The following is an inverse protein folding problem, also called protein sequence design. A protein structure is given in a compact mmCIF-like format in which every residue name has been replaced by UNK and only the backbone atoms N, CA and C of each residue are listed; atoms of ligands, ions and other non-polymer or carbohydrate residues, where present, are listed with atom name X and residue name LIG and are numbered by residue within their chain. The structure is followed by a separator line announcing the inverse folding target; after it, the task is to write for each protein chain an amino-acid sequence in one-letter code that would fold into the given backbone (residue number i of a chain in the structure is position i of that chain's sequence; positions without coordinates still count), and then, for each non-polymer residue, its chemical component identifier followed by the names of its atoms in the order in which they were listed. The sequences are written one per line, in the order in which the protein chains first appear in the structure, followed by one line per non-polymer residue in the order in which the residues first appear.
data_IF_358988960792
#
_entry.id   IF_358988960792
#
_cell.length_a   1.000
_cell.length_b   1.000
_cell.length_c   1.000
_cell.angle_alpha   90.00
_cell.angle_beta   90.00
_cell.angle_gamma   90.00
#
_symmetry.space_group_name_H-M   'P 1'
#
loop_
_entity.id
_entity.type
_entity.pdbx_description
1 polymer ?
#
# COMPACT_ATOMS: atom_id res chain seq x y z
N UNK A 1 -6.03 5.04 9.49
CA UNK A 1 -5.24 5.33 10.36
C UNK A 1 -4.41 6.28 9.98
N UNK A 2 -4.33 7.35 9.37
CA UNK A 2 -3.81 8.92 9.36
C UNK A 2 -4.42 9.81 9.85
N UNK A 3 -6.21 9.57 9.48
CA UNK A 3 -6.82 10.34 9.96
C UNK A 3 -7.27 10.51 11.38
N UNK A 4 -6.70 8.93 12.10
CA UNK A 4 -6.76 8.55 13.62
C UNK A 4 -6.22 9.39 13.86
N UNK A 5 -4.50 9.61 13.79
CA UNK A 5 -3.58 10.39 14.20
C UNK A 5 -3.75 11.80 14.55
N UNK A 6 -4.64 12.05 14.01
CA UNK A 6 -4.55 13.53 13.73
C UNK A 6 -5.21 14.56 15.11
N UNK A 7 -5.60 13.27 15.67
CA UNK A 7 -6.63 14.19 17.01
C UNK A 7 -5.45 14.66 17.86
N UNK A 8 -3.83 13.58 17.93
CA UNK A 8 -2.88 14.10 19.26
C UNK A 8 -2.18 15.34 18.25
N UNK A 9 -1.97 15.36 17.21
CA UNK A 9 -1.45 16.46 16.41
C UNK A 9 -2.19 17.90 16.99
N UNK A 10 -3.43 17.83 17.19
CA UNK A 10 -3.72 19.34 17.60
C UNK A 10 -3.72 19.75 18.91
N UNK A 11 -2.91 18.61 19.84
CA UNK A 11 -2.80 19.30 20.66
C UNK A 11 -1.79 20.42 21.01
N UNK A 12 -1.63 21.37 21.51
CA UNK A 12 -0.80 22.12 21.24
C UNK A 12 0.40 22.12 22.93
N UNK A 13 1.51 22.19 23.15
CA UNK A 13 2.14 22.64 23.94
C UNK A 13 2.46 23.89 24.48
N UNK A 14 1.65 24.84 24.03
CA UNK A 14 2.03 26.00 23.75
C UNK A 14 1.31 26.21 25.52
N UNK A 15 1.90 27.20 25.99
CA UNK A 15 1.89 27.80 27.64
C UNK A 15 2.56 26.74 28.91
N UNK A 16 3.38 25.68 28.58
CA UNK A 16 3.87 25.49 29.35
C UNK A 16 5.42 25.75 29.52
N UNK A 17 5.63 26.66 29.09
CA UNK A 17 6.85 27.25 29.39
C UNK A 17 7.96 26.41 28.90
N UNK A 18 8.91 26.32 30.36
CA UNK A 18 10.20 26.08 30.35
C UNK A 18 9.79 24.41 31.14
N UNK A 19 9.26 24.10 31.51
CA UNK A 19 9.25 23.03 32.44
C UNK A 19 7.73 21.97 32.38
N UNK A 20 6.62 22.86 31.59
CA UNK A 20 5.41 22.79 31.60
C UNK A 20 4.46 22.96 32.62
N UNK A 21 5.05 23.75 34.02
CA UNK A 21 4.46 24.03 34.92
C UNK A 21 3.98 25.61 34.42
N UNK A 22 3.91 26.25 33.44
CA UNK A 22 3.49 27.63 32.85
C UNK A 22 3.93 28.39 33.41
N UNK A 23 5.02 28.33 34.34
CA UNK A 23 5.69 29.59 35.16
C UNK A 23 5.90 30.72 34.35
N UNK A 24 5.45 32.42 34.12
CA UNK A 24 5.94 33.07 33.82
C UNK A 24 5.06 33.61 32.49
N UNK A 25 3.81 32.65 32.17
CA UNK A 25 2.58 32.74 30.85
C UNK A 25 1.70 33.31 32.00
N UNK A 26 0.74 34.29 31.04
CA UNK A 26 -0.36 34.70 31.86
C UNK A 26 -1.40 33.27 31.88
N UNK A 27 -2.26 33.29 32.94
CA UNK A 27 -2.95 31.72 32.92
C UNK A 27 -4.19 31.80 31.92
N UNK A 28 -4.38 32.61 31.18
CA UNK A 28 -5.11 32.53 29.62
C UNK A 28 -4.55 32.00 28.71
N UNK A 29 -2.86 32.36 28.50
CA UNK A 29 -2.17 32.25 27.24
C UNK A 29 -2.75 31.40 26.66
N UNK A 30 -2.24 30.01 27.40
CA UNK A 30 -2.25 27.86 26.28
C UNK A 30 -3.41 28.39 26.03
N UNK A 31 -5.18 28.16 26.44
CA UNK A 31 -6.09 27.96 25.96
C UNK A 31 -6.49 29.56 24.95
N UNK A 32 -6.31 31.21 25.24
CA UNK A 32 -6.08 31.87 24.02
C UNK A 32 -5.20 31.67 22.94
N UNK A 33 -4.36 31.28 23.04
CA UNK A 33 -3.27 31.01 21.69
C UNK A 33 -3.49 29.62 21.27
N UNK A 34 -4.18 28.70 21.57
CA UNK A 34 -4.61 27.26 20.76
C UNK A 34 -5.43 27.77 20.73
N UNK A 35 -6.99 28.36 20.88
CA UNK A 35 -8.05 28.91 19.92
C UNK A 35 -7.76 29.96 19.07
N UNK A 36 -6.45 30.86 19.07
CA UNK A 36 -6.60 31.60 18.19
C UNK A 36 -5.83 31.08 16.97
N UNK A 37 -4.71 29.86 17.13
CA UNK A 37 -4.41 28.96 16.10
C UNK A 37 -5.80 28.20 15.43
N UNK A 38 -6.40 27.96 16.03
CA UNK A 38 -7.36 26.74 15.63
C UNK A 38 -8.23 28.28 14.93
N UNK A 39 -8.75 28.93 14.90
CA UNK A 39 -9.87 29.92 14.09
C UNK A 39 -8.58 30.41 12.89
N UNK A 40 -7.34 30.51 13.10
CA UNK A 40 -6.66 31.09 12.14
C UNK A 40 -6.37 29.67 10.65
N UNK A 41 -6.35 28.80 11.68
CA UNK A 41 -5.82 27.57 10.23
C UNK A 41 -7.07 27.00 9.92
N UNK A 42 -8.57 26.96 10.86
CA UNK A 42 -10.08 26.03 10.54
C UNK A 42 -9.71 24.99 11.34
N UNK A 43 -8.66 24.27 11.66
CA UNK A 43 -8.72 23.29 11.94
C UNK A 43 -8.59 22.82 13.91
N UNK A 44 -8.92 22.23 14.44
CA UNK A 44 -9.58 21.76 16.02
C UNK A 44 -8.04 21.84 17.00
N UNK A 45 -7.29 22.93 16.61
CA UNK A 45 -6.22 22.91 17.36
C UNK A 45 -7.17 23.02 18.75
N UNK A 46 -6.28 22.68 20.31
CA UNK A 46 -6.39 22.57 21.55
C UNK A 46 -4.88 22.91 22.41
N UNK A 47 -5.35 23.25 23.24
CA UNK A 47 -4.17 22.98 24.38
C UNK A 47 -4.20 21.95 24.94
N UNK A 48 -2.46 21.13 24.87
CA UNK A 48 -2.88 19.97 25.52
C UNK A 48 -2.70 19.61 27.05
N UNK A 49 -4.16 18.72 27.46
CA UNK A 49 -4.20 18.50 28.89
C UNK A 49 -2.92 18.56 29.86
N UNK A 50 -2.00 18.08 29.89
CA UNK A 50 -0.64 18.02 30.14
C UNK A 50 0.67 18.40 29.62
N UNK A 51 1.04 19.31 29.87
CA UNK A 51 2.46 20.36 29.67
C UNK A 51 3.45 19.71 29.76
N UNK A 52 3.73 18.68 30.88
CA UNK A 52 4.79 18.06 31.19
C UNK A 52 4.87 16.48 29.98
N UNK A 53 3.83 15.62 29.45
CA UNK A 53 3.80 15.09 28.75
C UNK A 53 4.01 15.85 27.04
N UNK A 54 3.46 16.83 27.18
CA UNK A 54 3.58 17.29 25.79
C UNK A 54 5.42 18.12 25.22
N UNK A 55 5.80 18.33 26.49
CA UNK A 55 7.51 18.67 26.41
C UNK A 55 8.53 17.61 26.58
N UNK A 56 8.31 16.59 27.43
CA UNK A 56 9.05 15.57 27.78
C UNK A 56 8.93 14.44 26.68
N UNK A 57 8.20 14.44 25.95
CA UNK A 57 7.93 13.36 25.33
C UNK A 57 7.00 14.43 23.84
N UNK A 58 7.11 12.90 22.60
CA UNK A 58 6.36 13.08 21.29
C UNK A 58 5.95 12.34 21.41
N UNK A 59 4.66 11.73 21.80
CA UNK A 59 4.25 10.20 21.18
C UNK A 59 3.12 10.43 20.07
N UNK A 60 2.55 11.45 20.44
CA UNK A 60 1.32 11.87 19.09
C UNK A 60 2.08 11.87 17.69
N UNK A 61 3.21 12.46 17.67
CA UNK A 61 4.51 12.25 16.18
C UNK A 61 4.75 11.26 15.98
N UNK A 62 5.38 10.27 16.91
CA UNK A 62 5.54 8.79 16.83
C UNK A 62 3.99 8.13 16.33
N UNK A 63 3.46 7.81 17.09
CA UNK A 63 2.13 7.43 16.65
C UNK A 63 1.57 8.06 15.40
N UNK A 64 1.73 9.12 14.84
CA UNK A 64 0.98 9.86 13.50
C UNK A 64 2.64 9.33 12.25
N UNK A 65 3.83 8.94 12.61
CA UNK A 65 4.69 8.06 11.88
C UNK A 65 4.35 6.77 11.55
N UNK A 66 4.33 6.04 12.75
CA UNK A 66 3.16 4.74 12.08
C UNK A 66 2.41 4.64 11.52
N UNK A 67 1.58 5.15 11.82
CA UNK A 67 0.37 5.84 10.42
C UNK A 67 0.86 5.47 9.01
N UNK A 68 1.75 6.78 9.03
CA UNK A 68 2.29 7.05 7.24
C UNK A 68 3.35 5.28 7.03
N UNK A 69 3.78 4.96 8.03
CA UNK A 69 4.81 3.48 7.84
C UNK A 69 3.59 2.62 7.67
N UNK A 70 2.60 2.34 8.02
CA UNK A 70 1.29 1.70 7.72
C UNK A 70 0.85 1.56 6.58
N UNK A 71 0.65 3.34 5.79
CA UNK A 71 0.30 3.79 4.60
C UNK A 71 1.75 3.00 3.33
N UNK A 72 3.18 3.46 4.06
CA UNK A 72 4.07 3.13 3.01
C UNK A 72 4.30 1.60 2.65
N UNK A 73 3.87 0.66 3.67
CA UNK A 73 3.75 -0.82 3.68
C UNK A 73 2.58 -0.99 2.58
N UNK A 74 1.31 -0.42 2.38
CA UNK A 74 0.19 -1.11 1.79
C UNK A 74 0.38 -0.16 0.34
N UNK A 75 1.95 0.91 -0.19
CA UNK A 75 1.90 1.15 -1.30
C UNK A 75 2.66 0.45 -1.43
N UNK A 76 3.76 0.19 -0.92
CA UNK A 76 4.83 -0.87 -1.47
C UNK A 76 4.36 -2.26 -2.01
N UNK A 77 3.15 -2.59 -1.53
CA UNK A 77 2.29 -3.76 -1.83
C UNK A 77 1.84 -3.35 -2.71
N UNK A 78 1.01 -2.71 -3.26
CA UNK A 78 0.22 -1.88 -4.22
C UNK A 78 1.44 -2.14 -5.48
N UNK A 79 2.16 -1.33 -5.88
CA UNK A 79 3.27 -0.97 -6.46
C UNK A 79 3.82 -1.98 -6.98
N UNK A 80 4.18 -2.94 -6.05
CA UNK A 80 4.75 -4.09 -6.13
C UNK A 80 4.39 -5.21 -7.52
N UNK A 81 2.61 -5.40 -6.78
CA UNK A 81 2.41 -6.01 -7.40
C UNK A 81 1.67 -5.40 -9.28
N UNK A 82 1.28 -4.06 -8.91
CA UNK A 82 1.27 -3.60 -10.05
C UNK A 82 2.51 -3.49 -11.28
N UNK A 83 4.23 -3.57 -10.36
CA UNK A 83 5.54 -3.69 -11.37
C UNK A 83 5.24 -5.05 -11.92
N UNK A 84 4.71 -6.16 -11.09
CA UNK A 84 5.04 -7.78 -11.79
C UNK A 84 4.14 -7.84 -12.69
N UNK A 85 2.74 -7.63 -12.41
CA UNK A 85 1.66 -7.67 -13.49
C UNK A 85 1.86 -7.17 -15.02
N UNK A 86 2.83 -5.90 -14.67
CA UNK A 86 3.48 -5.69 -16.02
C UNK A 86 4.36 -5.62 -16.70
N UNK A 87 5.24 -6.87 -15.76
CA UNK A 87 6.46 -7.77 -15.90
C UNK A 87 6.41 -8.28 -17.21
N UNK A 88 7.27 -7.72 -18.25
CA UNK A 88 7.14 -8.42 -19.96
C UNK A 88 8.46 -7.54 -20.95
N UNK A 89 7.71 -7.88 -22.17
CA UNK A 89 6.87 -8.15 -22.48
C UNK A 89 6.31 -10.19 -22.95
N UNK A 90 7.34 -10.51 -23.25
CA UNK A 90 7.29 -11.93 -23.19
C UNK A 90 8.16 -13.22 -22.23
N UNK A 91 8.78 -12.32 -21.09
CA UNK A 91 9.64 -13.22 -20.25
C UNK A 91 8.99 -12.71 -18.70
N UNK A 92 7.66 -12.27 -18.69
CA UNK A 92 6.98 -11.70 -17.20
C UNK A 92 5.71 -12.15 -17.20
N UNK A 93 4.88 -12.05 -17.04
CA UNK A 93 3.62 -11.98 -16.40
C UNK A 93 2.61 -11.17 -17.70
N UNK A 94 3.15 -10.06 -17.58
CA UNK A 94 2.34 -9.28 -18.76
C UNK A 94 0.58 -9.20 -18.90
N UNK A 95 0.01 -9.41 -17.91
CA UNK A 95 -1.24 -9.11 -17.64
C UNK A 95 -1.95 -7.62 -17.62
N UNK A 96 -0.47 -6.52 -17.15
CA UNK A 96 -1.50 -5.04 -17.25
C UNK A 96 0.11 -4.47 -18.60
N UNK A 97 -1.01 -3.43 -19.17
CA UNK A 97 -0.09 -2.70 -19.70
C UNK A 97 -0.12 -1.02 -19.16
N UNK A 98 1.42 -0.98 -18.66
CA UNK A 98 1.42 0.49 -18.36
C UNK A 98 1.45 1.57 -19.50
N UNK A 99 1.42 3.00 -18.99
CA UNK A 99 1.67 4.42 -19.84
C UNK A 99 3.55 4.33 -20.29
N UNK A 100 3.84 4.78 -21.03
CA UNK A 100 5.00 4.79 -21.73
C UNK A 100 5.11 5.91 -21.40
N UNK A 101 5.63 7.06 -20.42
CA UNK A 101 5.53 8.63 -20.02
C UNK A 101 7.71 9.27 -20.66
N UNK A 102 8.28 7.73 -20.20
CA UNK A 102 10.12 8.91 -20.67
C UNK A 102 10.30 7.70 -22.05
N UNK A 103 10.90 8.29 -22.84
CA UNK A 103 11.34 7.88 -24.39
C UNK A 103 11.91 6.57 -24.07
N UNK A 104 11.06 5.46 -24.32
CA UNK A 104 11.69 4.26 -24.70
C UNK A 104 12.86 4.34 -25.91
N UNK A 105 13.37 3.15 -26.47
CA UNK A 105 14.56 2.57 -27.05
C UNK A 105 13.54 2.58 -28.20
N UNK A 106 13.95 2.87 -29.65
CA UNK A 106 12.99 2.47 -30.97
C UNK A 106 13.72 0.92 -31.44
N UNK A 107 14.32 0.56 -30.54
CA UNK A 107 15.20 -1.15 -30.80
C UNK A 107 14.36 -2.05 -29.97
N UNK A 108 13.40 -1.27 -29.16
CA UNK A 108 12.97 -2.18 -27.88
C UNK A 108 11.46 -2.09 -27.87
N UNK A 109 10.96 -2.59 -28.98
CA UNK A 109 9.53 -2.17 -28.99
C UNK A 109 8.65 -2.89 -27.56
N UNK A 110 7.71 -2.46 -27.14
CA UNK A 110 6.71 -3.21 -26.22
C UNK A 110 7.77 -2.73 -24.63
N UNK A 111 8.71 -2.62 -24.47
CA UNK A 111 9.55 -2.76 -23.34
C UNK A 111 9.61 -1.32 -22.21
N UNK A 112 8.70 -1.70 -21.34
CA UNK A 112 8.13 -0.12 -20.29
C UNK A 112 8.48 -0.30 -19.34
N UNK A 113 9.52 0.61 -18.63
CA UNK A 113 10.12 -0.09 -17.38
C UNK A 113 8.72 0.60 -16.40
N UNK A 114 8.25 0.31 -14.93
CA UNK A 114 6.98 0.50 -13.92
C UNK A 114 8.14 1.65 -13.50
N UNK A 115 8.73 2.91 -13.71
CA UNK A 115 9.30 4.21 -13.05
C UNK A 115 8.57 4.32 -12.07
N UNK A 116 7.63 4.62 -12.16
CA UNK A 116 6.54 5.11 -10.92
C UNK A 116 6.43 4.43 -10.06
N UNK A 117 6.28 3.15 -10.09
CA UNK A 117 6.08 1.59 -9.34
C UNK A 117 7.21 1.91 -8.52
N UNK A 118 8.63 1.90 -9.38
CA UNK A 118 9.79 2.03 -8.67
C UNK A 118 10.26 3.32 -7.45
N UNK A 119 9.95 4.30 -8.24
CA UNK A 119 9.99 5.81 -7.14
C UNK A 119 8.92 5.30 -5.92
N UNK A 120 7.67 4.92 -5.98
CA UNK A 120 7.20 5.06 -4.84
C UNK A 120 7.23 3.57 -3.94
N UNK A 121 7.75 2.77 -4.43
CA UNK A 121 8.52 1.54 -3.50
C UNK A 121 9.92 2.37 -2.88
N UNK A 122 10.57 3.03 -3.58
CA UNK A 122 11.76 3.80 -2.68
C UNK A 122 11.34 4.40 -1.78
N UNK A 123 10.16 5.61 -2.26
CA UNK A 123 9.55 6.37 -1.10
C UNK A 123 9.35 5.50 0.02
N UNK A 124 8.26 4.39 -0.36
CA UNK A 124 8.02 3.39 1.09
C UNK A 124 9.47 3.19 1.74
N UNK A 125 10.44 2.93 0.95
CA UNK A 125 11.40 2.34 2.11
C UNK A 125 11.66 3.32 2.64
N UNK A 126 12.03 4.74 2.34
CA UNK A 126 12.61 6.05 2.94
C UNK A 126 11.56 6.62 4.38
N UNK A 127 10.37 6.19 4.66
CA UNK A 127 9.41 6.05 5.29
C UNK A 127 9.65 5.39 5.97
N UNK A 128 9.89 3.94 6.01
CA UNK A 128 10.14 3.04 6.79
C UNK A 128 11.53 3.56 7.98
N UNK A 129 12.60 4.15 7.25
CA UNK A 129 13.61 4.62 7.27
C UNK A 129 13.63 5.35 8.43
N UNK A 130 12.50 6.81 7.84
CA UNK A 130 12.23 7.66 8.50
C UNK A 130 11.33 7.28 10.01
N UNK A 131 10.56 6.76 10.06
CA UNK A 131 9.98 5.40 11.23
C UNK A 131 10.65 5.62 12.28
N UNK A 132 11.71 4.59 11.84
CA UNK A 132 12.56 3.82 12.78
C UNK A 132 13.61 5.38 13.39
N UNK A 133 13.89 6.43 12.51
CA UNK A 133 14.99 7.43 13.32
C UNK A 133 13.37 8.34 13.76
N UNK A 134 12.28 8.42 14.03
CA UNK A 134 11.46 8.85 14.76
C UNK A 134 11.18 8.38 16.40
N UNK A 135 10.85 7.13 16.08
CA UNK A 135 10.47 6.17 17.13
C UNK A 135 11.59 6.33 17.64
N UNK A 136 12.84 5.86 17.43
CA UNK A 136 14.33 6.05 18.58
C UNK A 136 14.22 7.40 19.12
N UNK A 137 14.28 8.45 17.96
CA UNK A 137 14.36 10.24 18.96
C UNK A 137 13.27 10.08 20.01
N UNK A 138 11.94 9.35 19.49
CA UNK A 138 11.26 9.74 20.75
C UNK A 138 11.41 8.78 22.35
N UNK A 139 11.88 7.82 22.18
CA UNK A 139 12.38 7.16 23.46
C UNK A 139 13.13 7.90 24.04
N UNK A 140 14.16 8.84 23.36
CA UNK A 140 15.16 9.04 24.02
C UNK A 140 15.08 10.46 25.24
N UNK A 141 14.16 10.83 25.26
CA UNK A 141 13.58 12.04 26.02
C UNK A 141 14.37 11.40 27.35
N UNK A 142 14.75 12.90 28.15
CA UNK A 142 15.42 13.09 29.67
C UNK A 142 14.21 14.04 30.54
N UNK A 143 14.20 13.49 31.65
CA UNK A 143 13.27 14.40 32.18
C UNK A 143 12.00 15.34 31.96
N UNK A 144 11.98 16.17 31.95
CA UNK A 144 11.02 17.34 31.38
C UNK A 144 10.99 18.07 30.02
N UNK A 145 11.93 17.27 29.24
CA UNK A 145 12.01 17.50 28.08
C UNK A 145 13.03 16.54 26.70
N UNK A 146 12.35 16.20 25.93
CA UNK A 146 12.98 15.56 24.54
C UNK A 146 13.64 16.80 23.74
N UNK A 147 14.51 16.78 23.60
CA UNK A 147 15.52 17.62 22.82
C UNK A 147 15.57 16.68 21.49
N UNK A 148 15.05 16.05 20.57
CA UNK A 148 15.55 15.86 19.64
C UNK A 148 14.23 16.05 18.60
N UNK A 149 13.58 17.27 19.00
CA UNK A 149 12.83 17.41 18.55
C UNK A 149 12.42 17.59 16.91
N UNK A 150 13.79 18.30 16.36
CA UNK A 150 14.09 18.63 15.12
C UNK A 150 14.23 17.63 14.25
N UNK A 151 14.98 16.71 14.99
CA UNK A 151 15.10 15.10 13.51
C UNK A 151 13.29 14.62 13.49
N UNK A 152 12.66 14.53 14.74
CA UNK A 152 11.41 14.25 14.45
C UNK A 152 10.25 14.71 13.66
N UNK A 153 10.30 16.00 13.65
CA UNK A 153 9.70 16.77 12.63
C UNK A 153 10.21 16.72 11.04
N UNK A 154 11.20 16.80 11.01
CA UNK A 154 12.24 16.54 9.92
C UNK A 154 11.97 15.39 9.42
N UNK A 155 11.52 14.42 9.94
CA UNK A 155 11.84 12.99 9.29
C UNK A 155 9.79 13.15 9.37
N UNK A 156 9.20 13.39 10.31
CA UNK A 156 7.76 12.67 9.81
C UNK A 156 7.26 13.92 8.71
N UNK A 157 7.73 15.36 8.34
CA UNK A 157 7.39 16.15 6.92
C UNK A 157 8.01 15.57 6.02
N UNK A 158 9.30 15.03 5.91
CA UNK A 158 9.64 14.48 4.72
C UNK A 158 9.10 13.61 4.29
N UNK A 159 8.29 12.88 5.43
CA UNK A 159 7.74 11.49 5.10
C UNK A 159 5.81 11.89 4.56
N UNK A 160 5.80 12.74 4.95
CA UNK A 160 4.40 13.36 4.21
C UNK A 160 4.62 14.08 3.13
N UNK A 161 5.76 14.31 2.86
CA UNK A 161 5.62 15.19 1.22
C UNK A 161 6.13 14.07 0.25
N UNK A 162 6.84 13.57 0.91
CA UNK A 162 7.37 12.23 -0.44
C UNK A 162 6.22 11.46 -0.42
N UNK A 163 5.13 10.77 0.50
CA UNK A 163 4.10 10.36 0.15
C UNK A 163 3.45 10.99 -0.72
N UNK A 164 3.14 12.13 -0.17
CA UNK A 164 1.84 12.94 -0.98
C UNK A 164 2.37 12.86 -2.07
N UNK A 165 3.69 13.52 -2.95
CA UNK A 165 4.06 13.60 -4.19
C UNK A 165 4.08 11.99 -5.17
N UNK A 166 4.56 11.24 -4.77
CA UNK A 166 4.64 10.21 -4.80
C UNK A 166 3.25 9.10 -5.31
N UNK A 167 2.12 9.52 -4.68
CA UNK A 167 1.34 9.00 -4.85
C UNK A 167 0.68 10.06 -5.78
N UNK A 168 0.52 11.33 -5.63
CA UNK A 168 0.21 11.70 -6.92
C UNK A 168 0.48 11.69 -8.52
N UNK A 169 2.47 11.45 -8.23
CA UNK A 169 2.51 10.95 -9.29
C UNK A 169 2.50 9.49 -9.85
N UNK A 170 1.88 8.70 -8.98
CA UNK A 170 1.72 7.64 -9.23
C UNK A 170 0.03 7.18 -10.10
N UNK A 171 -0.30 8.11 -9.36
CA UNK A 171 -1.80 8.05 -10.21
C UNK A 171 -2.13 8.64 -11.53
N UNK A 172 -1.31 9.92 -11.59
CA UNK A 172 -1.36 10.65 -12.73
C UNK A 172 -0.66 9.77 -13.87
N UNK A 173 0.81 9.45 -13.52
CA UNK A 173 1.65 8.76 -14.60
C UNK A 173 1.73 7.56 -14.54
N UNK A 174 0.73 6.51 -13.71
CA UNK A 174 0.62 5.44 -14.48
C UNK A 174 -0.84 4.70 -14.11
N UNK A 175 -1.34 4.94 -12.80
CA UNK A 175 -2.74 4.00 -12.60
C UNK A 175 -4.22 4.63 -13.43
N UNK A 176 -4.10 5.71 -13.74
CA UNK A 176 -4.78 6.35 -14.84
C UNK A 176 -4.55 5.71 -16.37
N UNK A 177 -3.49 5.16 -16.24
CA UNK A 177 -3.38 4.79 -17.73
C UNK A 177 -3.26 3.08 -18.19
N UNK A 178 -3.25 2.26 -16.69
CA UNK A 178 -3.85 1.19 -16.86
C UNK A 178 -4.53 0.34 -17.34
N UNK A 179 -3.68 -0.37 -18.45
CA UNK A 179 -4.76 -1.38 -19.35
C UNK A 179 -4.65 -2.59 -19.37
N UNK A 180 -5.72 -3.22 -19.17
CA UNK A 180 -5.50 -5.42 -18.63
C UNK A 180 -5.34 -5.64 -19.97
N UNK A 181 -4.08 -6.66 -20.39
CA UNK A 181 -3.95 -7.22 -21.41
C UNK A 181 -4.61 -8.46 -21.61
N UNK A 182 -6.05 -8.09 -22.12
CA UNK A 182 -7.04 -9.55 -22.11
C UNK A 182 -6.57 -10.47 -22.89
N UNK A 183 -5.90 -10.78 -23.97
CA UNK A 183 -5.46 -12.07 -24.47
C UNK A 183 -4.15 -12.60 -23.64
N UNK A 184 -3.77 -11.82 -23.12
CA UNK A 184 -2.91 -12.48 -22.05
C UNK A 184 -3.66 -13.30 -21.00
N UNK A 185 -4.61 -12.56 -20.11
CA UNK A 185 -5.29 -13.18 -19.26
C UNK A 185 -6.31 -13.98 -19.47
N UNK A 186 -6.76 -14.19 -20.64
CA UNK A 186 -7.44 -15.29 -21.07
C UNK A 186 -6.60 -16.34 -21.45
N UNK A 187 -5.49 -16.14 -22.06
CA UNK A 187 -4.31 -17.55 -22.00
C UNK A 187 -4.17 -17.62 -20.45
N UNK A 188 -3.58 -17.31 -19.64
CA UNK A 188 -3.75 -17.85 -18.35
C UNK A 188 -4.96 -18.55 -17.74
N UNK A 189 -5.91 -17.80 -18.21
CA UNK A 189 -7.06 -18.69 -17.39
C UNK A 189 -7.81 -19.90 -17.61
N UNK A 190 -7.38 -19.61 -19.26
CA UNK A 190 -7.91 -21.29 -20.08
C UNK A 190 -6.66 -22.32 -19.60
N UNK A 191 -5.42 -22.12 -19.52
CA UNK A 191 -4.02 -23.32 -18.88
C UNK A 191 -4.15 -23.37 -18.11
N UNK A 192 -5.02 -22.48 -16.84
CA UNK A 192 -4.66 -22.84 -15.61
C UNK A 192 -4.94 -24.20 -15.31
N UNK A 193 -4.55 -24.78 -13.75
CA UNK A 193 -5.17 -25.99 -13.43
C UNK A 193 -5.71 -25.70 -12.89
N UNK A 194 -6.24 -24.42 -11.65
CA UNK A 194 -7.02 -24.09 -10.91
C UNK A 194 -8.36 -24.19 -11.31
N UNK A 195 -9.01 -24.45 -12.43
CA UNK A 195 -10.14 -24.42 -12.48
C UNK A 195 -10.77 -25.81 -12.46
N UNK A 196 -10.25 -26.73 -11.98
CA UNK A 196 -10.30 -28.36 -11.62
C UNK A 196 -11.39 -28.23 -10.81
N UNK A 197 -11.43 -27.61 -10.06
CA UNK A 197 -12.24 -27.81 -8.48
C UNK A 197 -13.60 -27.69 -9.14
N UNK A 198 -14.09 -26.93 -10.23
CA UNK A 198 -15.21 -26.94 -10.84
C UNK A 198 -15.73 -28.36 -11.42
N UNK A 199 -14.66 -29.28 -11.74
CA UNK A 199 -15.48 -30.51 -11.96
C UNK A 199 -15.81 -31.22 -10.80
N UNK A 200 -15.42 -31.12 -9.44
CA UNK A 200 -15.56 -31.81 -8.35
C UNK A 200 -17.37 -32.33 -8.32
N UNK A 201 -18.33 -31.28 -8.52
CA UNK A 201 -19.68 -31.36 -8.19
C UNK A 201 -20.08 -32.60 -9.00
N UNK A 202 -19.34 -33.13 -10.22
CA UNK A 202 -19.59 -34.07 -11.30
C UNK A 202 -18.60 -35.75 -11.19
N UNK A 203 -17.77 -35.06 -11.02
CA UNK A 203 -16.95 -36.35 -11.40
C UNK A 203 -16.11 -37.08 -9.93
N UNK A 204 -16.85 -36.14 -8.56
CA UNK A 204 -16.01 -36.25 -7.39
C UNK A 204 -14.82 -35.28 -7.48
N UNK A 205 -13.90 -35.58 -6.24
CA UNK A 205 -12.77 -35.51 -5.87
C UNK A 205 -11.43 -35.74 -6.62
N UNK A 206 -11.30 -37.02 -6.39
CA UNK A 206 -10.52 -38.26 -6.65
C UNK A 206 -10.17 -37.77 -8.58
N UNK A 207 -11.52 -38.03 -9.01
CA UNK A 207 -11.14 -37.82 -10.75
C UNK A 207 -11.05 -36.55 -11.04
N UNK A 208 -11.33 -35.41 -10.43
CA UNK A 208 -10.53 -34.22 -10.33
C UNK A 208 -9.43 -34.57 -10.45
N UNK A 209 -8.71 -34.80 -9.09
CA UNK A 209 -7.14 -34.72 -8.80
C UNK A 209 -6.73 -35.08 -10.12
N UNK A 210 -7.20 -36.59 -10.31
CA UNK A 210 -6.35 -37.14 -11.33
C UNK A 210 -6.37 -36.22 -13.05
N UNK A 211 -7.67 -35.84 -13.42
CA UNK A 211 -7.05 -34.67 -14.57
C UNK A 211 -6.20 -33.71 -14.40
N UNK A 212 -6.07 -33.08 -13.13
CA UNK A 212 -4.91 -32.02 -13.03
C UNK A 212 -3.52 -32.39 -12.60
N UNK A 213 -3.60 -33.49 -12.42
CA UNK A 213 -1.82 -34.42 -12.59
C UNK A 213 -1.52 -34.61 -13.77
N UNK A 214 -3.05 -35.53 -14.86
CA UNK A 214 -2.42 -35.35 -16.17
C UNK A 214 -2.02 -34.68 -17.35
N UNK A 215 -3.02 -33.66 -16.96
CA UNK A 215 -2.77 -32.53 -17.23
C UNK A 215 -1.86 -31.39 -16.99
N UNK A 216 -1.25 -31.70 -16.05
CA UNK A 216 -0.06 -31.67 -15.77
C UNK A 216 1.50 -31.89 -16.06
N UNK A 217 1.28 -33.06 -15.86
CA UNK A 217 2.56 -34.25 -16.72
C UNK A 217 2.17 -33.99 -18.14
N UNK A 218 1.47 -34.07 -19.03
CA UNK A 218 1.42 -33.77 -20.23
C UNK A 218 1.64 -32.67 -21.02
N UNK A 219 1.60 -31.26 -19.84
CA UNK A 219 1.73 -30.45 -20.43
C UNK A 219 0.49 -30.25 -21.35
N UNK A 220 -0.45 -30.22 -21.11
CA UNK A 220 -1.91 -30.15 -21.95
C UNK A 220 -2.94 -29.28 -20.90
N UNK A 221 -3.91 -28.97 -21.71
CA UNK A 221 -5.30 -27.93 -21.08
C UNK A 221 -5.87 -28.95 -19.69
N UNK A 222 -6.77 -28.61 -19.06
CA UNK A 222 -7.36 -29.27 -18.01
C UNK A 222 -8.79 -30.03 -19.17
N UNK A 223 -8.85 -29.24 -19.81
CA UNK A 223 -9.99 -30.10 -20.90
C UNK A 223 -9.78 -30.76 -21.95
N UNK A 224 -8.46 -30.81 -22.43
CA UNK A 224 -8.07 -32.27 -22.94
C UNK A 224 -7.53 -33.50 -22.05
N UNK A 225 -7.30 -32.76 -21.10
CA UNK A 225 -6.92 -34.26 -19.56
C UNK A 225 -8.35 -34.35 -19.71
N UNK A 226 -9.19 -34.03 -18.89
CA UNK A 226 -10.71 -34.69 -19.00
C UNK A 226 -11.25 -35.43 -19.72
N UNK A 227 -10.99 -34.63 -20.96
CA UNK A 227 -11.87 -35.79 -22.41
C UNK A 227 -10.55 -36.91 -22.73
N UNK A 228 -9.76 -37.08 -22.64
CA UNK A 228 -8.77 -37.81 -22.68
C UNK A 228 -8.77 -39.02 -21.54
N UNK A 229 -9.28 -38.58 -20.45
CA UNK A 229 -9.53 -39.50 -19.36
C UNK A 229 -11.07 -39.93 -19.55
N UNK A 230 -11.88 -39.61 -20.16
CA UNK A 230 -13.52 -40.31 -20.49
C UNK A 230 -13.82 -39.63 -19.51
N UNK A 231 -13.81 -38.69 -18.49
CA UNK A 231 -14.22 -38.24 -17.52
C UNK A 231 -15.78 -37.28 -17.39
N UNK A 232 -15.70 -36.39 -18.80
CA UNK A 232 -16.62 -35.46 -19.00
C UNK A 232 -16.46 -35.30 -20.32
N UNK A 233 -17.73 -34.77 -21.27
CA UNK A 233 -17.77 -34.33 -22.77
C UNK A 233 -17.06 -33.44 -22.46
N UNK A 234 -16.81 -32.87 -24.02
CA UNK A 234 -16.31 -31.06 -24.35
C UNK A 234 -17.45 -30.31 -23.72
N UNK A 235 -18.95 -30.50 -24.06
CA UNK A 235 -20.09 -29.85 -23.61
C UNK A 235 -19.95 -29.69 -22.17
N UNK A 236 -20.08 -31.30 -21.72
CA UNK A 236 -19.96 -31.02 -19.84
C UNK A 236 -19.07 -29.60 -19.22
N UNK A 237 -17.66 -30.13 -19.88
CA UNK A 237 -16.55 -29.19 -19.43
C UNK A 237 -17.03 -27.97 -19.77
N UNK A 238 -17.46 -27.52 -20.90
CA UNK A 238 -17.51 -26.02 -21.22
C UNK A 238 -18.92 -25.59 -20.27
N UNK A 239 -19.82 -26.18 -19.95
CA UNK A 239 -20.70 -26.03 -19.18
C UNK A 239 -20.83 -26.03 -17.58
N UNK A 240 -19.49 -26.51 -17.24
CA UNK A 240 -19.06 -26.72 -15.68
C UNK A 240 -18.14 -25.57 -15.21
N UNK A 241 -16.96 -25.66 -16.31
CA UNK A 241 -15.72 -24.78 -16.24
C UNK A 241 -16.06 -23.20 -16.93
N UNK A 242 -16.82 -22.16 -16.31
CA UNK A 242 -17.12 -20.99 -16.22
C UNK A 242 -16.10 -20.18 -15.26
N UNK A 243 -15.12 -19.78 -15.60
CA UNK A 243 -14.25 -18.83 -14.66
C UNK A 243 -15.75 -17.62 -13.96
N UNK A 244 -16.17 -17.26 -15.14
CA UNK A 244 -17.36 -15.87 -14.39
C UNK A 244 -18.06 -16.60 -13.26
N UNK A 245 -18.10 -17.83 -13.06
CA UNK A 245 -19.70 -18.41 -12.12
C UNK A 245 -18.33 -18.80 -11.10
N UNK A 246 -17.50 -18.78 -11.20
CA UNK A 246 -16.05 -19.14 -10.22
C UNK A 246 -15.55 -18.29 -8.93
N UNK A 247 -15.98 -17.17 -9.28
CA UNK A 247 -15.86 -15.70 -8.62
C UNK A 247 -16.54 -15.04 -7.78
N UNK A 248 -17.88 -16.11 -7.12
CA UNK A 248 -18.68 -16.14 -6.15
C UNK A 248 -19.27 -16.96 -5.20
N UNK A 249 -20.44 -16.69 -4.35
CA UNK A 249 -20.43 -18.07 -3.52
C UNK A 249 -21.66 -18.58 -4.11
#
# INVERSE_FOLDING_TARGET
RVAVALDGLYDLAIGGTAVGTGLNAHPEFAGKTARKIAELTGLPFRSHPNKFAALSAHDEIVFASGALKTLAASLFKIANDIRWLASGPRCGLGELTLPENEPGSSIMPGKVNPTQAEALTMVAVQVMGNDAAIGFAGSQGNFELNVFKPVMIFNYLHSVELLTDACNSFVEHCVHGIEANREQIDHYVRNSLMLVTALAPKIGYDQAAQVAKAAHKAHISLREAALNLGYVTAEEFDTLVKPEDMTHP
#
